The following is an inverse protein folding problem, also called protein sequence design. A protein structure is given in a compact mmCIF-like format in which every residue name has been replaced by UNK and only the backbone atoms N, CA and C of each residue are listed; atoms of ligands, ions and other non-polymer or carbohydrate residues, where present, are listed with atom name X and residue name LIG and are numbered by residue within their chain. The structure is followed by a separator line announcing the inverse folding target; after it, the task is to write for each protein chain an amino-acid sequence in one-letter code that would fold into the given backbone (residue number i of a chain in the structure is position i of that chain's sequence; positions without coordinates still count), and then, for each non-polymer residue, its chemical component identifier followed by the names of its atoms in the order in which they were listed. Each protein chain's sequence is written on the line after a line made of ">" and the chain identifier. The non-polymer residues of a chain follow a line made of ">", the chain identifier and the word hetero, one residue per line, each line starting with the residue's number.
data_IF_230933840047
#
_entry.id   IF_230933840047
#
_cell.length_a   1.000
_cell.length_b   1.000
_cell.length_c   1.000
_cell.angle_alpha   90.00
_cell.angle_beta   90.00
_cell.angle_gamma   90.00
#
_symmetry.space_group_name_H-M   'P 1'
#
loop_
_entity.id
_entity.type
_entity.pdbx_description
1 polymer ?
#
# COMPACT_ATOMS: atom_id res chain seq x y z
N UNK A 1 0.59 8.35 -12.99
CA UNK A 1 -0.56 7.82 -12.14
C UNK A 1 -0.34 6.46 -12.36
N UNK A 2 -0.09 5.59 -11.29
CA UNK A 2 0.05 3.69 -11.34
C UNK A 2 -1.49 3.40 -11.71
N UNK A 3 -0.84 2.11 -12.06
CA UNK A 3 -1.66 1.02 -12.85
C UNK A 3 -2.06 -0.32 -11.61
N UNK A 4 -3.19 0.00 -10.97
CA UNK A 4 -3.53 -1.97 -10.43
C UNK A 4 -3.54 -2.63 -11.79
N UNK A 5 -2.84 -3.94 -11.33
CA UNK A 5 -2.87 -4.66 -12.67
C UNK A 5 -3.47 -6.13 -11.73
N UNK A 6 -3.74 -6.49 -10.58
CA UNK A 6 -4.46 -7.13 -9.67
C UNK A 6 -5.31 -6.52 -8.50
N UNK A 7 -6.30 -7.12 -7.92
CA UNK A 7 -6.46 -6.61 -7.16
C UNK A 7 -7.94 -7.65 -6.67
N UNK A 8 -7.59 -8.22 -5.57
CA UNK A 8 -8.49 -9.21 -4.96
C UNK A 8 -9.12 -8.53 -3.45
N UNK A 9 -9.95 -8.41 -3.01
CA UNK A 9 -10.85 -7.81 -1.56
C UNK A 9 -11.34 -8.61 -0.73
N UNK A 10 -10.83 -10.04 -1.17
CA UNK A 10 -11.87 -10.74 -0.67
C UNK A 10 -11.36 -11.09 0.45
N UNK A 11 -12.57 -11.51 1.77
CA UNK A 11 -12.44 -11.92 3.03
C UNK A 11 -11.09 -12.67 3.51
N UNK A 12 -10.19 -12.75 3.63
CA UNK A 12 -9.25 -13.87 4.08
C UNK A 12 -7.64 -12.81 3.87
N UNK A 13 -7.08 -12.48 3.11
CA UNK A 13 -6.21 -12.30 2.63
C UNK A 13 -6.47 -11.19 1.26
N UNK A 14 -6.74 -10.17 1.46
CA UNK A 14 -6.95 -9.18 0.52
C UNK A 14 -5.37 -8.39 0.18
N UNK A 15 -5.56 -8.55 -1.37
CA UNK A 15 -4.14 -7.69 -1.75
C UNK A 15 -4.47 -6.97 -3.72
N UNK A 16 -2.82 -6.56 -3.70
CA UNK A 16 -3.12 -5.97 -4.87
C UNK A 16 -1.96 -5.79 -5.18
N UNK A 17 -1.91 -6.03 -7.14
CA UNK A 17 -0.74 -5.35 -7.44
C UNK A 17 -0.84 -4.18 -7.90
N UNK A 18 -0.06 -3.56 -7.95
CA UNK A 18 0.22 -1.86 -8.76
C UNK A 18 1.46 -1.79 -9.40
N UNK A 19 1.45 -1.29 -10.92
CA UNK A 19 2.30 -0.80 -11.55
C UNK A 19 2.72 0.90 -11.52
N UNK A 20 3.73 1.35 -10.86
CA UNK A 20 3.85 2.25 -10.10
C UNK A 20 4.25 3.42 -11.78
N UNK A 21 4.24 4.79 -11.62
CA UNK A 21 4.43 5.69 -12.95
C UNK A 21 5.83 5.40 -13.72
N UNK A 22 6.95 4.64 -13.05
CA UNK A 22 8.17 4.44 -13.38
C UNK A 22 7.76 3.33 -13.88
N UNK A 23 7.10 2.25 -14.33
CA UNK A 23 7.54 0.90 -14.40
C UNK A 23 7.76 -0.11 -13.25
N UNK A 24 7.55 0.51 -12.20
CA UNK A 24 8.29 -0.89 -10.85
C UNK A 24 6.62 -0.82 -10.29
N UNK A 25 6.67 -2.40 -10.14
CA UNK A 25 5.57 -3.16 -9.38
C UNK A 25 6.05 -3.36 -7.51
N UNK A 26 4.45 -3.32 -7.17
CA UNK A 26 4.65 -3.16 -6.06
C UNK A 26 3.57 -4.24 -5.96
N UNK A 27 3.24 -5.08 -4.69
CA UNK A 27 2.69 -5.98 -4.02
C UNK A 27 2.01 -5.20 -2.49
N UNK A 28 0.91 -4.46 -2.37
CA UNK A 28 0.32 -4.97 -1.43
C UNK A 28 -0.76 -6.25 -0.95
N UNK A 29 -0.63 -6.34 0.53
CA UNK A 29 -1.67 -7.57 0.82
C UNK A 29 -1.84 -6.93 2.49
N UNK A 30 -3.16 -7.33 2.48
CA UNK A 30 -3.62 -7.09 4.17
C UNK A 30 -3.84 -8.28 4.60
N UNK A 31 -2.78 -8.89 5.73
CA UNK A 31 -3.47 -10.08 6.61
C UNK A 31 -3.39 -9.67 7.89
N UNK A 32 -3.89 -11.06 9.01
CA UNK A 32 -3.88 -10.53 10.34
C UNK A 32 -2.68 -9.99 11.40
N UNK A 33 -1.44 -10.55 10.34
CA UNK A 33 -0.57 -9.60 11.05
C UNK A 33 -0.20 -7.81 10.60
N UNK A 34 -1.24 -7.44 9.25
CA UNK A 34 -1.28 -5.76 9.34
C UNK A 34 -1.28 -5.71 7.81
N UNK A 35 -0.50 -5.35 7.42
CA UNK A 35 0.01 -4.07 6.11
C UNK A 35 1.67 -4.72 6.21
N UNK A 36 1.77 -5.37 4.57
CA UNK A 36 2.98 -5.58 3.85
C UNK A 36 2.50 -5.08 2.38
N UNK A 37 3.60 -4.25 2.56
CA UNK A 37 3.93 -3.33 0.99
C UNK A 37 5.44 -4.29 0.50
N UNK A 38 5.53 -4.63 -0.60
CA UNK A 38 7.19 -5.32 -1.20
C UNK A 38 6.75 -4.61 -3.09
N UNK A 39 8.52 -4.70 -3.38
CA UNK A 39 8.92 -4.47 -4.58
C UNK A 39 8.74 -5.77 -5.07
N UNK A 40 8.00 -5.70 -6.10
CA UNK A 40 7.93 -6.70 -6.70
C UNK A 40 9.58 -7.51 -7.71
N UNK A 41 10.00 -8.27 -7.82
CA UNK A 41 11.67 -8.77 -8.68
C UNK A 41 11.21 -8.57 -9.89
N UNK A 42 12.63 -7.59 -9.95
CA UNK A 42 12.25 -7.54 -12.42
C UNK A 42 13.95 -8.37 -12.68
N UNK A 43 13.87 -8.07 -13.56
CA UNK A 43 15.50 -8.72 -14.18
C UNK A 43 16.66 -7.60 -13.65
N UNK A 44 17.65 -7.89 -12.73
CA UNK A 44 18.13 -7.13 -11.96
C UNK A 44 18.05 -6.66 -10.75
N UNK A 45 16.73 -7.04 -10.00
CA UNK A 45 16.81 -6.38 -8.94
C UNK A 45 15.84 -7.30 -8.29
N UNK A 46 15.84 -8.13 -6.60
CA UNK A 46 15.40 -8.89 -5.88
C UNK A 46 13.84 -8.36 -5.13
N UNK A 47 13.22 -9.49 -4.85
CA UNK A 47 11.83 -8.87 -4.17
C UNK A 47 12.25 -7.96 -2.93
N UNK A 48 11.84 -6.62 -2.70
CA UNK A 48 12.50 -6.50 -1.53
C UNK A 48 11.01 -5.77 -0.61
N UNK A 49 10.69 -5.84 0.59
CA UNK A 49 10.36 -5.26 1.76
C UNK A 49 10.26 -4.13 1.71
N UNK A 50 9.08 -3.01 1.22
CA UNK A 50 9.18 -1.90 1.29
C UNK A 50 8.71 -1.29 2.78
N UNK A 51 7.76 -1.75 2.99
CA UNK A 51 7.18 -0.80 4.57
C UNK A 51 6.20 -1.99 5.15
N UNK A 52 6.04 -2.64 6.26
CA UNK A 52 5.15 -3.58 7.02
C UNK A 52 4.79 -2.55 8.40
N UNK A 53 3.56 -3.02 8.68
CA UNK A 53 2.87 -2.15 9.75
C UNK A 53 2.12 -3.27 10.82
N UNK A 54 1.79 -3.18 11.94
CA UNK A 54 0.66 -4.15 12.78
C UNK A 54 -0.82 -2.96 12.14
N UNK A 55 -1.57 -4.26 12.56
CA UNK A 55 -2.93 -4.15 12.24
C UNK A 55 -3.78 -2.62 12.87
N UNK A 56 -2.75 -2.30 14.40
CA UNK A 56 -3.63 -0.68 15.07
C UNK A 56 -2.80 0.00 14.19
N UNK A 57 -1.64 0.55 13.64
CA UNK A 57 -1.05 1.05 12.50
C UNK A 57 -1.69 1.10 11.61
N UNK A 58 -2.13 0.29 10.71
CA UNK A 58 -2.79 -0.08 9.38
C UNK A 58 -3.82 0.82 9.98
N UNK A 59 -4.84 0.53 10.55
CA UNK A 59 -5.88 1.81 10.62
C UNK A 59 -6.28 2.83 11.35
N UNK A 60 -4.95 3.04 11.77
CA UNK A 60 -4.80 4.99 12.05
C UNK A 60 -4.09 5.22 10.84
N UNK A 61 -3.39 4.39 9.78
CA UNK A 61 -2.92 5.27 8.52
C UNK A 61 -4.50 5.11 7.28
N UNK A 62 -4.90 4.31 8.14
CA UNK A 62 -6.08 4.36 6.72
C UNK A 62 -7.13 5.62 7.45
N UNK A 63 -7.20 5.80 8.52
CA UNK A 63 -8.19 6.52 8.83
C UNK A 63 -7.85 8.38 9.11
N UNK A 64 -6.29 8.67 8.56
CA UNK A 64 -5.83 9.46 8.23
C UNK A 64 -5.96 10.21 6.87
N UNK A 65 -5.73 8.87 5.99
CA UNK A 65 -6.07 9.22 4.22
C UNK A 65 -7.89 8.87 4.11
N UNK A 66 -8.59 8.33 4.98
CA UNK A 66 -9.72 8.76 4.59
C UNK A 66 -10.68 10.40 5.16
N UNK A 67 -10.14 10.81 5.95
CA UNK A 67 -10.26 12.30 6.30
C UNK A 67 -10.20 12.98 5.57
N UNK A 68 -9.21 12.82 4.50
CA UNK A 68 -8.27 13.80 3.26
C UNK A 68 -9.34 13.22 1.98
N UNK A 69 -10.80 12.50 1.85
CA UNK A 69 -10.59 12.18 1.01
C UNK A 69 -12.04 11.89 0.45
N UNK A 70 -13.07 11.95 1.81
CA UNK A 70 -14.30 11.54 1.41
C UNK A 70 -15.01 9.78 1.57
N UNK A 71 -13.95 8.85 1.36
CA UNK A 71 -14.85 7.44 1.13
C UNK A 71 -15.71 7.06 2.72
N UNK A 72 -17.19 7.29 1.75
CA UNK A 72 -17.79 6.57 3.25
C UNK A 72 -17.88 5.13 3.04
N UNK A 73 -17.17 4.17 2.05
CA UNK A 73 -17.51 3.20 1.79
C UNK A 73 -16.16 2.35 1.28
N UNK A 74 -14.93 2.68 1.16
CA UNK A 74 -13.96 2.16 0.83
C UNK A 74 -13.20 1.19 1.55
N UNK A 75 -13.09 0.02 1.37
CA UNK A 75 -12.13 -1.10 2.06
C UNK A 75 -10.67 -0.17 2.62
N UNK A 76 -10.02 -1.16 3.51
CA UNK A 76 -8.74 -0.43 3.51
C UNK A 76 -8.21 -1.10 2.49
N UNK A 77 -7.72 -1.70 1.66
CA UNK A 77 -6.76 -2.20 0.94
C UNK A 77 -7.22 -1.41 -0.28
N UNK A 78 -8.67 -0.53 -0.63
CA UNK A 78 -8.99 0.39 -1.58
C UNK A 78 -8.42 1.94 -1.48
N UNK A 79 -8.30 2.15 -0.69
CA UNK A 79 -7.31 3.27 0.46
C UNK A 79 -5.84 3.23 0.25
N UNK A 80 -5.38 1.85 0.50
CA UNK A 80 -3.68 1.70 0.48
C UNK A 80 -3.65 1.89 -0.65
N UNK A 81 -3.96 0.95 -2.25
CA UNK A 81 -3.84 1.18 -3.38
C UNK A 81 -4.53 2.81 -3.79
N UNK A 82 -5.19 3.15 -3.38
CA UNK A 82 -5.39 4.60 -3.82
C UNK A 82 -4.42 5.32 -3.44
N UNK A 83 -3.77 5.28 -2.39
CA UNK A 83 -2.57 6.13 -2.17
C UNK A 83 -1.45 6.01 -2.94
N UNK A 84 -1.03 4.63 -3.42
CA UNK A 84 -0.18 3.78 -4.05
C UNK A 84 -0.10 4.53 -5.32
N UNK A 85 -0.84 4.23 -5.44
CA UNK A 85 -0.82 4.67 -7.43
C UNK A 85 -0.87 6.01 -7.54
N UNK A 86 -0.90 7.01 -6.67
CA UNK A 86 -0.43 8.49 -6.61
C UNK A 86 1.06 8.49 -6.53
N UNK A 87 1.90 7.56 -6.00
CA UNK A 87 3.42 7.73 -5.71
C UNK A 87 3.99 7.38 -6.82
N UNK A 88 5.13 7.94 -7.62
CA UNK A 88 5.86 7.73 -8.50
C UNK A 88 6.88 6.85 -8.86
N UNK A 89 7.41 5.62 -7.13
CA UNK A 89 7.99 4.85 -7.50
C UNK A 89 8.11 4.52 -5.72
N UNK A 90 9.11 3.23 -5.96
CA UNK A 90 8.68 2.77 -4.62
C UNK A 90 9.57 3.16 -3.38
N UNK A 91 10.35 3.63 -4.10
CA UNK A 91 11.15 4.67 -2.98
C UNK A 91 10.39 5.65 -2.58
N UNK A 92 9.96 6.32 -2.97
CA UNK A 92 8.27 7.41 -2.59
C UNK A 92 7.72 6.57 -1.90
N UNK A 93 6.72 5.57 -2.21
CA UNK A 93 5.84 4.32 -1.39
C UNK A 93 6.47 4.30 0.04
N UNK A 94 7.86 3.67 -0.20
CA UNK A 94 8.46 3.53 1.49
C UNK A 94 8.69 4.88 1.77
N UNK A 95 8.92 5.87 1.35
CA UNK A 95 8.89 6.86 2.44
C UNK A 95 7.43 7.31 3.17
N UNK A 96 6.61 7.58 1.98
CA UNK A 96 5.46 8.07 2.52
C UNK A 96 4.32 7.26 3.63
N UNK A 97 4.91 6.28 3.70
CA UNK A 97 4.27 5.22 4.42
C UNK A 97 5.12 4.92 5.41
N UNK A 98 6.58 5.38 5.97
CA UNK A 98 7.21 5.35 6.79
C UNK A 98 7.11 6.78 7.52
N UNK A 99 6.50 7.70 7.40
CA UNK A 99 6.19 9.15 7.49
C UNK A 99 5.13 9.26 7.97
N UNK A 100 3.77 8.41 7.12
CA UNK A 100 2.43 8.18 7.83
C UNK A 100 2.65 7.43 9.98
N UNK A 101 3.35 6.21 9.42
CA UNK A 101 3.67 5.78 10.48
C UNK A 101 4.36 6.60 11.76
N UNK A 102 4.99 7.21 11.35
CA UNK A 102 5.72 8.00 12.63
C UNK A 102 4.66 9.26 13.29
N UNK A 103 3.35 9.13 12.38
CA UNK A 103 2.64 9.93 12.79
C UNK A 103 1.61 9.69 13.86
N UNK A 104 1.33 8.63 13.29
CA UNK A 104 0.39 7.72 14.18
C UNK A 104 0.83 6.66 15.28
N UNK A 105 2.13 6.22 15.25
CA UNK A 105 2.74 5.64 16.32
C UNK A 105 2.82 6.23 17.81
#
# INVERSE_FOLDING_TARGET
>A
MGLVLAFDDKFGSPYSEVALANGERVFISLDRHGLTIKSLARPGFAERVLFSASPDTVVKICAGLFDDQGYSRATPLQILVSAVTQLPNAAAVKSAFQDAAAVVS
#
